data_IF_329528365729
#
_entry.id   IF_329528365729
#
_cell.length_a   1.000
_cell.length_b   1.000
_cell.length_c   1.000
_cell.angle_alpha   90.00
_cell.angle_beta   90.00
_cell.angle_gamma   90.00
#
_symmetry.space_group_name_H-M   'P 1'
#
loop_
_entity.id
_entity.type
_entity.pdbx_description
1 polymer ?
#
# COMPACT_ATOMS: atom_id res chain seq x y z
N UNK A 1 -12.59 -1.70 14.81
CA UNK A 1 -11.25 -1.31 14.50
C UNK A 1 -10.60 -1.31 13.33
N UNK A 2 -11.27 -2.41 12.59
CA UNK A 2 -10.72 -2.39 11.21
C UNK A 2 -11.34 -1.50 9.89
N UNK A 3 -12.75 -1.26 10.25
CA UNK A 3 -13.33 -0.36 9.66
C UNK A 3 -12.63 0.78 9.42
N UNK A 4 -12.57 1.37 10.75
CA UNK A 4 -11.75 2.96 10.85
C UNK A 4 -10.74 3.05 9.92
N UNK A 5 -9.74 2.21 9.79
CA UNK A 5 -8.55 2.47 9.16
C UNK A 5 -8.88 2.01 7.57
N UNK A 6 -9.94 0.88 6.94
CA UNK A 6 -10.35 1.01 6.23
C UNK A 6 -10.80 2.48 5.65
N UNK A 7 -11.65 3.20 6.06
CA UNK A 7 -12.22 4.64 5.80
C UNK A 7 -10.98 5.64 5.53
N UNK A 8 -10.33 5.29 6.73
CA UNK A 8 -9.05 6.62 7.11
C UNK A 8 -7.87 6.21 5.55
N UNK A 9 -7.76 5.03 4.70
CA UNK A 9 -7.14 4.69 4.46
C UNK A 9 -8.18 5.16 2.68
N UNK A 10 -9.38 4.88 2.11
CA UNK A 10 -9.66 5.41 1.86
C UNK A 10 -10.00 6.96 1.39
N UNK A 11 -10.18 7.58 2.47
CA UNK A 11 -9.81 9.34 2.51
C UNK A 11 -8.47 9.46 2.04
N UNK A 12 -7.36 9.02 2.33
CA UNK A 12 -6.28 9.01 1.78
C UNK A 12 -6.62 8.96 0.22
N UNK A 13 -6.41 8.23 0.20
CA UNK A 13 -6.24 8.00 -1.61
C UNK A 13 -6.71 8.79 -2.04
N UNK A 14 -8.56 9.42 -1.35
CA UNK A 14 -9.08 10.37 -2.37
C UNK A 14 -8.50 12.13 -2.17
N UNK A 15 -7.93 12.14 -1.13
CA UNK A 15 -7.29 13.31 -0.71
C UNK A 15 -5.95 13.42 -1.46
N UNK A 16 -5.11 12.22 -1.69
CA UNK A 16 -3.63 12.27 -2.81
C UNK A 16 -4.34 12.70 -3.92
N UNK A 17 -5.41 11.93 -4.63
CA UNK A 17 -5.62 12.00 -5.85
C UNK A 17 -6.00 13.39 -6.15
N UNK A 18 -6.70 13.88 -5.40
CA UNK A 18 -7.61 15.37 -5.46
C UNK A 18 -6.48 16.34 -5.89
N UNK A 19 -5.23 15.97 -5.04
CA UNK A 19 -3.92 16.96 -5.01
C UNK A 19 -2.88 16.47 -6.26
N UNK A 20 -3.02 15.42 -6.58
CA UNK A 20 -2.46 14.67 -7.95
C UNK A 20 -2.72 15.35 -9.00
N UNK A 21 -4.19 15.70 -8.79
CA UNK A 21 -5.01 16.33 -10.44
C UNK A 21 -4.67 17.57 -11.00
N UNK A 22 -4.66 18.23 -9.23
CA UNK A 22 -4.60 19.71 -9.03
C UNK A 22 -3.17 19.99 -10.03
N UNK A 23 -2.04 19.61 -9.74
CA UNK A 23 -0.48 19.42 -9.73
C UNK A 23 -0.27 18.84 -10.73
N UNK A 24 -1.06 17.90 -11.72
CA UNK A 24 -0.41 17.42 -13.11
C UNK A 24 -0.99 18.60 -14.09
N UNK A 25 -2.19 19.03 -13.89
CA UNK A 25 -2.02 20.35 -14.99
C UNK A 25 -1.17 21.46 -15.06
N UNK A 26 -0.32 21.66 -13.66
CA UNK A 26 0.64 22.91 -13.68
C UNK A 26 1.60 21.98 -14.19
N UNK A 27 2.08 20.92 -14.31
CA UNK A 27 3.20 20.60 -15.18
C UNK A 27 3.97 20.64 -16.34
N UNK A 28 3.05 21.16 -17.38
CA UNK A 28 2.98 21.32 -18.71
C UNK A 28 3.45 22.53 -19.18
N UNK A 29 4.56 23.09 -18.59
CA UNK A 29 4.41 24.84 -19.04
C UNK A 29 5.07 25.46 -20.51
N UNK A 30 4.04 25.70 -21.06
CA UNK A 30 4.83 26.76 -22.40
C UNK A 30 6.45 27.16 -22.94
N UNK A 31 7.03 27.50 -22.05
CA UNK A 31 8.46 27.78 -21.91
C UNK A 31 9.40 26.42 -21.81
N UNK A 32 8.69 25.28 -21.96
CA UNK A 32 9.57 23.77 -22.42
C UNK A 32 8.84 23.15 -23.69
N UNK A 33 8.64 23.96 -24.30
CA UNK A 33 8.31 23.45 -25.69
C UNK A 33 9.24 23.52 -26.82
N UNK A 34 9.54 22.20 -27.26
CA UNK A 34 8.32 21.10 -27.93
C UNK A 34 8.61 20.11 -27.16
N UNK A 35 9.70 19.48 -26.21
CA UNK A 35 9.71 18.24 -25.52
C UNK A 35 9.18 18.31 -24.46
N UNK A 36 8.76 19.39 -24.30
CA UNK A 36 8.51 19.04 -22.05
C UNK A 36 9.26 18.22 -21.29
N UNK A 37 10.69 18.30 -21.24
CA UNK A 37 10.99 17.62 -20.72
C UNK A 37 10.90 16.97 -18.92
N UNK A 38 10.57 18.15 -18.65
CA UNK A 38 10.24 18.48 -17.22
C UNK A 38 9.23 17.48 -16.32
N UNK A 39 7.75 17.85 -17.40
CA UNK A 39 6.48 16.95 -17.38
C UNK A 39 7.08 15.99 -17.35
N UNK A 40 7.45 15.00 -18.73
CA UNK A 40 7.48 14.03 -18.61
C UNK A 40 8.52 12.88 -17.64
N UNK A 41 9.70 13.82 -17.38
CA UNK A 41 10.41 13.60 -16.63
C UNK A 41 9.66 13.67 -15.06
N UNK A 42 8.80 13.75 -14.09
CA UNK A 42 8.08 14.02 -13.41
C UNK A 42 7.38 12.91 -13.28
N UNK A 43 6.33 13.00 -14.65
CA UNK A 43 5.27 11.99 -14.31
C UNK A 43 6.08 10.39 -14.40
N UNK A 44 7.22 10.19 -15.12
CA UNK A 44 8.06 8.92 -14.96
C UNK A 44 8.31 8.24 -14.15
N UNK A 45 8.88 9.37 -13.11
CA UNK A 45 9.44 9.06 -11.83
C UNK A 45 8.07 8.87 -10.62
N UNK A 46 6.88 9.50 -10.97
CA UNK A 46 6.01 9.05 -10.06
C UNK A 46 5.42 7.81 -10.44
N UNK A 47 5.11 7.07 -11.79
CA UNK A 47 4.78 6.09 -12.05
C UNK A 47 6.07 4.60 -11.88
N UNK A 48 7.49 5.35 -11.75
CA UNK A 48 8.32 4.47 -11.54
C UNK A 48 8.23 4.02 -9.65
N UNK A 49 8.10 5.10 -9.00
CA UNK A 49 8.10 5.44 -7.29
C UNK A 49 6.83 4.42 -7.54
N UNK A 50 5.78 4.37 -7.95
CA UNK A 50 4.61 3.24 -7.36
C UNK A 50 4.49 2.18 -8.01
N UNK A 51 5.48 1.69 -9.00
CA UNK A 51 5.94 0.57 -9.40
C UNK A 51 6.63 -0.51 -8.20
N UNK A 52 7.67 0.18 -8.05
CA UNK A 52 8.33 0.15 -6.64
C UNK A 52 8.02 0.16 -5.60
N UNK A 53 7.01 0.75 -5.40
CA UNK A 53 6.18 0.62 -3.71
C UNK A 53 5.34 -0.68 -3.98
N UNK A 54 4.27 -1.26 -4.70
CA UNK A 54 3.52 -1.94 -5.88
C UNK A 54 4.74 -3.63 -5.30
N UNK A 55 6.02 -3.47 -6.19
CA UNK A 55 6.58 -4.46 -5.63
C UNK A 55 7.01 -5.21 -4.66
N UNK A 56 7.10 -3.58 -3.27
CA UNK A 56 7.71 -3.66 -2.23
C UNK A 56 6.83 -4.53 -1.34
N UNK A 57 5.66 -4.23 -1.86
CA UNK A 57 3.99 -4.47 -1.09
C UNK A 57 4.07 -5.85 -1.36
N UNK A 58 4.24 -6.14 -2.45
CA UNK A 58 4.05 -7.86 -3.13
C UNK A 58 5.23 -8.40 -2.30
N UNK A 59 6.35 -7.85 -1.68
CA UNK A 59 7.35 -8.93 -1.71
C UNK A 59 7.24 -8.78 -0.10
N UNK A 60 6.64 -8.02 0.58
CA UNK A 60 6.25 -8.35 2.16
C UNK A 60 5.17 -9.14 2.14
N UNK A 61 4.07 -9.44 1.09
CA UNK A 61 2.90 -10.22 1.55
C UNK A 61 3.28 -11.28 1.41
N UNK A 62 4.17 -11.51 0.74
CA UNK A 62 5.61 -13.02 -0.33
C UNK A 62 5.60 -13.51 1.28
N UNK A 63 6.43 -12.77 1.70
CA UNK A 63 7.41 -12.87 2.89
C UNK A 63 6.76 -13.45 4.34
N UNK A 64 5.89 -12.73 4.61
CA UNK A 64 4.64 -12.59 5.71
C UNK A 64 3.81 -14.01 5.59
N UNK A 65 3.38 -13.93 4.28
CA UNK A 65 2.29 -15.05 4.16
C UNK A 65 3.42 -16.31 4.43
N UNK A 66 4.19 -16.44 3.76
CA UNK A 66 5.56 -17.60 3.79
C UNK A 66 6.00 -18.05 5.53
N UNK A 67 6.03 -16.59 6.26
CA UNK A 67 6.33 -17.05 7.55
C UNK A 67 5.11 -17.76 8.34
N UNK A 68 3.90 -16.77 7.51
CA UNK A 68 2.72 -17.76 8.93
C UNK A 68 2.03 -19.40 7.82
N UNK A 69 2.61 -19.47 7.02
CA UNK A 69 2.67 -20.93 6.42
C UNK A 69 3.90 -21.80 7.15
N UNK A 70 4.66 -21.89 7.57
CA UNK A 70 5.96 -22.32 8.41
C UNK A 70 5.34 -21.92 9.93
N UNK A 71 4.78 -21.43 10.70
CA UNK A 71 4.13 -21.47 11.91
C UNK A 71 3.88 -22.80 12.38
N UNK A 72 4.14 -23.27 13.86
CA UNK A 72 3.24 -24.31 14.36
C UNK A 72 2.25 -23.73 15.36
N UNK A 73 1.47 -24.68 15.46
CA UNK A 73 0.40 -24.45 16.01
C UNK A 73 0.33 -23.75 17.39
N UNK A 74 1.72 -23.83 18.04
CA UNK A 74 1.83 -23.42 19.41
C UNK A 74 2.13 -21.52 18.97
N UNK A 75 2.53 -21.10 17.87
CA UNK A 75 3.27 -20.09 17.73
C UNK A 75 2.30 -19.56 17.17
N UNK A 76 0.91 -19.75 16.29
CA UNK A 76 -0.13 -19.41 15.91
C UNK A 76 -1.20 -18.86 17.14
N UNK A 77 -1.12 -19.64 18.29
CA UNK A 77 -2.12 -19.29 19.11
C UNK A 77 -1.62 -18.85 20.41
N UNK A 78 0.29 -18.54 20.44
CA UNK A 78 0.59 -17.22 21.08
C UNK A 78 0.41 -15.58 20.68
N UNK A 79 0.43 -15.81 19.24
CA UNK A 79 0.71 -14.38 18.47
C UNK A 79 -1.21 -13.96 18.11
N UNK A 80 -2.57 -14.95 18.52
CA UNK A 80 -3.86 -14.88 18.63
C UNK A 80 -4.09 -14.01 19.85
N UNK A 81 -3.58 -14.70 20.83
CA UNK A 81 -3.54 -14.65 22.33
C UNK A 81 -2.97 -13.09 22.54
N UNK A 82 -1.69 -12.77 22.04
CA UNK A 82 -1.14 -11.40 21.61
C UNK A 82 -1.63 -10.54 21.13
N UNK A 83 -3.05 -10.65 20.00
CA UNK A 83 -3.44 -9.64 19.64
C UNK A 83 -5.15 -9.50 20.22
N UNK A 84 -5.21 -10.24 21.72
CA UNK A 84 -6.55 -10.31 22.13
C UNK A 84 -7.56 -11.02 21.78
N UNK A 85 -6.86 -12.28 21.48
CA UNK A 85 -8.06 -13.26 21.06
C UNK A 85 -8.66 -13.31 19.97
N UNK A 86 -9.36 -14.75 19.30
CA UNK A 86 -9.40 -14.64 17.70
C UNK A 86 -10.39 -13.58 17.30
N UNK A 87 -11.01 -13.54 18.29
CA UNK A 87 -12.18 -12.13 18.24
C UNK A 87 -11.59 -10.51 17.28
N UNK A 88 -10.26 -10.40 18.46
CA UNK A 88 -9.53 -9.09 17.64
C UNK A 88 -8.64 -8.94 17.14
N UNK A 89 -7.87 -10.22 16.70
CA UNK A 89 -7.22 -10.49 15.64
C UNK A 89 -7.68 -10.16 14.07
N UNK A 90 -8.65 -10.02 14.31
CA UNK A 90 -8.78 -9.54 12.56
C UNK A 90 -8.29 -10.31 11.36
N UNK A 91 -7.52 -8.85 10.57
CA UNK A 91 -6.92 -9.68 9.48
C UNK A 91 -5.19 -9.72 9.68
N UNK A 92 -5.03 -9.48 11.04
CA UNK A 92 -3.74 -10.38 11.38
C UNK A 92 -4.07 -12.05 11.80
N UNK A 93 -5.13 -12.98 11.84
CA UNK A 93 -5.32 -14.04 11.64
C UNK A 93 -4.43 -14.71 11.17
N UNK A 94 -3.45 -16.04 11.06
CA UNK A 94 -2.50 -16.30 10.80
C UNK A 94 -3.18 -17.64 9.35
N UNK A 95 -4.81 -17.68 9.28
CA UNK A 95 -5.49 -18.48 8.21
C UNK A 95 -5.99 -17.31 7.26
N UNK A 96 -5.59 -15.55 7.62
CA UNK A 96 -5.63 -14.69 6.70
C UNK A 96 -4.43 -14.86 5.36
N UNK A 97 -4.67 -14.59 4.42
CA UNK A 97 -3.93 -14.89 3.63
C UNK A 97 -3.67 -13.41 2.42
N UNK A 98 -2.78 -12.76 2.40
CA UNK A 98 -2.57 -11.32 1.97
C UNK A 98 -2.42 -11.25 0.53
N UNK A 99 -3.56 -11.13 -0.21
CA UNK A 99 -3.35 -10.78 -1.63
C UNK A 99 -3.34 -9.22 -2.09
N UNK A 100 -1.88 -9.39 -2.97
CA UNK A 100 -2.11 -7.96 -4.09
C UNK A 100 -2.52 -8.14 -4.90
#
# INVERSE_FOLDING_TARGET
ASLTRRAVASALIVSVGSLGGIISGQIYTDNQKPKYFLGNTIALSFVTLQTILALILRLTFIFINRRRSRMNQEEIDQEIQRYGGIELAGDRHPEFRYTL
#
